data_IF_150622472835
#
_entry.id   IF_150622472835
#
_cell.length_a   1.000
_cell.length_b   1.000
_cell.length_c   1.000
_cell.angle_alpha   90.00
_cell.angle_beta   90.00
_cell.angle_gamma   90.00
#
_symmetry.space_group_name_H-M   'P 1'
#
loop_
_entity.id
_entity.type
_entity.pdbx_description
1 polymer ?
#
# COMPACT_ATOMS: atom_id res chain seq x y z
N UNK A 1 17.44 -17.79 18.58
CA UNK A 1 16.78 -16.66 18.56
C UNK A 1 17.35 -15.28 17.87
N UNK A 2 17.48 -15.05 16.74
CA UNK A 2 17.98 -13.30 16.27
C UNK A 2 17.35 -12.96 16.73
N UNK A 3 18.08 -11.42 17.27
CA UNK A 3 17.22 -10.16 17.94
C UNK A 3 15.87 -9.72 17.15
N UNK A 4 15.79 -10.13 15.65
CA UNK A 4 15.03 -9.09 14.76
C UNK A 4 13.72 -10.06 14.95
N UNK A 5 13.81 -11.76 14.32
CA UNK A 5 12.47 -12.88 15.12
C UNK A 5 11.58 -12.05 16.22
N UNK A 6 12.51 -11.54 16.99
CA UNK A 6 11.83 -11.11 18.34
C UNK A 6 10.64 -10.13 18.27
N UNK A 7 10.51 -9.74 17.54
CA UNK A 7 9.80 -8.19 17.49
C UNK A 7 7.97 -8.73 17.07
N UNK A 8 7.94 -9.75 16.34
CA UNK A 8 6.62 -10.73 16.20
C UNK A 8 6.98 -11.50 15.44
N UNK A 9 7.06 -12.59 16.03
CA UNK A 9 7.46 -14.15 15.15
C UNK A 9 6.77 -14.45 13.96
N UNK A 10 5.35 -14.42 13.44
CA UNK A 10 4.71 -14.30 12.62
C UNK A 10 4.74 -13.71 11.34
N UNK A 11 4.83 -12.49 11.46
CA UNK A 11 5.05 -11.26 11.12
C UNK A 11 6.15 -11.26 9.75
N UNK A 12 7.27 -11.39 11.20
CA UNK A 12 8.76 -11.70 10.69
C UNK A 12 8.66 -13.19 9.74
N UNK A 13 8.30 -14.20 10.09
CA UNK A 13 8.55 -15.23 9.12
C UNK A 13 8.08 -14.79 7.83
N UNK A 14 6.76 -14.16 7.76
CA UNK A 14 6.21 -13.70 6.95
C UNK A 14 7.02 -12.80 5.93
N UNK A 15 7.56 -11.89 6.61
CA UNK A 15 8.10 -11.15 5.66
C UNK A 15 9.85 -11.28 5.38
N UNK A 16 10.24 -12.57 5.75
CA UNK A 16 11.48 -13.27 5.19
C UNK A 16 10.95 -14.28 4.02
N UNK A 17 9.84 -14.93 4.14
CA UNK A 17 9.14 -15.39 2.66
C UNK A 17 8.70 -14.68 2.27
N UNK A 18 8.49 -13.43 2.05
CA UNK A 18 8.17 -12.54 1.18
C UNK A 18 9.78 -12.04 0.21
N UNK A 19 10.77 -12.00 1.03
CA UNK A 19 12.11 -11.31 0.83
C UNK A 19 12.69 -12.21 -0.04
N UNK A 20 12.27 -13.85 0.42
CA UNK A 20 12.76 -14.98 -0.25
C UNK A 20 11.82 -14.62 -1.82
N UNK A 21 10.66 -14.52 -1.61
CA UNK A 21 9.90 -14.64 -2.94
C UNK A 21 9.90 -13.32 -3.84
N UNK A 22 10.76 -12.11 -3.34
CA UNK A 22 11.56 -11.26 -4.44
C UNK A 22 12.21 -11.62 -4.89
N UNK A 23 13.48 -12.19 -4.26
CA UNK A 23 14.55 -13.45 -4.96
C UNK A 23 13.91 -13.70 -6.69
N UNK A 24 13.25 -14.99 -5.90
CA UNK A 24 12.99 -15.60 -6.86
C UNK A 24 12.08 -14.96 -8.06
N UNK A 25 11.25 -14.03 -7.47
CA UNK A 25 10.76 -13.51 -8.73
C UNK A 25 11.27 -12.40 -9.34
N UNK A 26 12.49 -12.20 -9.10
CA UNK A 26 13.62 -11.46 -10.27
C UNK A 26 14.38 -12.52 -10.84
N UNK A 27 14.09 -13.57 -10.33
CA UNK A 27 14.91 -14.41 -11.27
C UNK A 27 13.92 -14.98 -12.07
N UNK A 28 12.51 -14.85 -11.81
CA UNK A 28 11.64 -15.04 -12.75
C UNK A 28 11.26 -13.82 -13.99
N UNK A 29 11.66 -13.31 -13.50
CA UNK A 29 11.41 -12.04 -14.53
C UNK A 29 13.06 -11.84 -15.71
N UNK A 30 13.76 -12.55 -15.36
CA UNK A 30 14.99 -13.05 -16.03
C UNK A 30 15.08 -13.83 -16.69
N UNK A 31 14.25 -15.24 -16.26
CA UNK A 31 14.19 -16.14 -16.92
C UNK A 31 12.75 -16.88 -17.76
N UNK A 32 11.83 -16.40 -17.38
CA UNK A 32 10.47 -16.71 -17.37
C UNK A 32 9.86 -15.21 -18.54
N UNK A 33 10.00 -15.50 -19.88
CA UNK A 33 9.44 -14.36 -20.87
C UNK A 33 8.03 -14.18 -21.48
N UNK A 34 7.33 -15.06 -20.37
CA UNK A 34 5.71 -15.01 -20.59
C UNK A 34 5.19 -13.44 -20.16
N UNK A 35 4.44 -13.50 -21.39
CA UNK A 35 3.86 -12.01 -20.69
C UNK A 35 2.05 -12.13 -20.26
N UNK A 36 1.60 -11.72 -19.12
CA UNK A 36 0.17 -11.72 -18.65
C UNK A 36 -0.38 -10.14 -18.35
N UNK A 37 -1.47 -10.01 -19.31
CA UNK A 37 -1.88 -8.98 -19.41
C UNK A 37 -0.88 -7.27 -19.46
N UNK A 38 0.30 -7.82 -20.73
CA UNK A 38 0.81 -6.65 -21.04
C UNK A 38 2.36 -6.53 -20.13
N UNK A 39 2.43 -7.21 -19.20
CA UNK A 39 3.38 -7.31 -18.40
C UNK A 39 4.16 -8.28 -18.17
N UNK A 40 5.27 -8.57 -17.92
CA UNK A 40 6.12 -9.62 -17.55
C UNK A 40 5.52 -10.17 -16.49
N UNK A 41 5.26 -11.52 -16.55
CA UNK A 41 4.13 -12.35 -15.83
C UNK A 41 4.94 -12.70 -13.79
N UNK A 42 6.06 -12.31 -13.69
CA UNK A 42 6.66 -12.25 -12.36
C UNK A 42 6.62 -11.32 -11.96
N UNK A 43 6.53 -10.27 -12.54
CA UNK A 43 5.84 -8.72 -11.99
C UNK A 43 5.20 -8.24 -11.05
N UNK A 44 3.96 -9.02 -11.43
CA UNK A 44 3.10 -8.84 -10.13
C UNK A 44 3.75 -9.38 -8.75
N UNK A 45 4.54 -11.16 -8.59
CA UNK A 45 4.90 -11.37 -7.36
C UNK A 45 5.73 -10.62 -7.01
N UNK A 46 6.60 -10.05 -7.82
CA UNK A 46 8.10 -8.98 -7.12
C UNK A 46 7.30 -7.92 -6.33
N UNK A 47 6.49 -6.72 -6.88
CA UNK A 47 5.64 -6.11 -6.33
C UNK A 47 5.42 -6.31 -5.17
N UNK A 48 4.27 -7.28 -4.74
CA UNK A 48 3.79 -7.89 -4.09
C UNK A 48 4.59 -8.34 -2.70
N UNK A 49 5.36 -9.09 -3.31
CA UNK A 49 6.53 -9.55 -2.36
C UNK A 49 7.65 -8.71 -1.45
N UNK A 50 7.50 -7.86 -2.47
CA UNK A 50 8.58 -6.69 -1.77
C UNK A 50 7.12 -5.52 -0.73
N UNK A 51 6.44 -4.91 -1.11
CA UNK A 51 5.20 -4.23 -0.39
C UNK A 51 4.85 -4.98 0.69
N UNK A 52 4.37 -6.18 0.61
CA UNK A 52 4.17 -7.08 1.69
C UNK A 52 5.69 -7.14 2.90
N UNK A 53 6.27 -7.41 2.29
CA UNK A 53 7.63 -8.08 3.24
C UNK A 53 7.97 -6.20 3.83
N UNK A 54 7.76 -5.23 3.76
CA UNK A 54 8.00 -3.97 4.00
C UNK A 54 6.64 -3.14 5.10
N UNK A 55 5.27 -4.10 4.66
CA UNK A 55 4.46 -4.30 5.86
C UNK A 55 4.52 -4.58 6.73
N UNK A 56 4.74 -6.13 6.54
CA UNK A 56 5.24 -7.21 7.71
C UNK A 56 6.02 -7.04 8.37
N UNK A 57 7.37 -6.35 8.46
CA UNK A 57 8.28 -5.87 9.39
C UNK A 57 7.84 -4.10 9.95
N UNK A 58 7.30 -3.35 9.50
CA UNK A 58 6.85 -1.99 9.79
C UNK A 58 5.27 -2.40 10.52
N UNK A 59 4.52 -3.44 10.44
CA UNK A 59 3.58 -4.05 11.54
C UNK A 59 4.44 -4.42 12.62
N UNK A 60 5.43 -5.48 12.50
CA UNK A 60 6.23 -5.90 13.48
C UNK A 60 6.92 -4.93 14.66
N UNK A 61 7.74 -4.47 13.95
CA UNK A 61 7.85 -2.96 14.79
C UNK A 61 7.09 -1.94 15.77
N UNK A 62 5.89 -1.75 14.73
CA UNK A 62 4.90 -1.32 15.69
C UNK A 62 4.15 -1.62 16.45
N UNK A 63 3.98 -2.94 16.78
CA UNK A 63 3.17 -3.14 17.32
C UNK A 63 4.14 -3.76 18.85
N UNK A 64 5.28 -3.61 18.70
CA UNK A 64 6.23 -3.65 19.82
C UNK A 64 5.93 -2.52 20.80
N UNK A 65 5.48 -1.69 20.53
CA UNK A 65 5.25 -0.45 20.70
C UNK A 65 4.21 -0.17 21.72
N UNK A 66 2.88 -1.58 21.21
CA UNK A 66 1.73 -1.22 21.88
C UNK A 66 1.67 -2.10 23.38
N UNK A 67 1.40 -0.78 24.57
CA UNK A 67 0.98 -0.44 25.66
C UNK A 67 -0.17 -1.20 26.42
N UNK A 68 -1.52 -1.27 25.68
CA UNK A 68 -2.90 -2.03 25.32
C UNK A 68 -3.44 -2.75 24.63
N UNK A 69 -4.18 -3.65 25.14
CA UNK A 69 -4.73 -4.58 24.13
C UNK A 69 -3.50 -5.61 23.26
N UNK A 70 -2.05 -5.73 23.54
CA UNK A 70 -1.18 -6.55 23.47
C UNK A 70 -1.40 -7.59 22.44
N UNK A 71 -2.58 -8.11 23.33
CA UNK A 71 -2.64 -9.92 23.13
C UNK A 71 -4.17 -9.77 21.57
N UNK A 72 -4.63 -8.85 21.67
CA UNK A 72 -5.25 -8.62 20.26
C UNK A 72 -4.24 -8.28 19.35
N UNK A 73 -3.89 -7.41 19.75
CA UNK A 73 -2.68 -7.09 18.33
C UNK A 73 -1.67 -8.28 17.90
N UNK A 74 -1.16 -8.85 18.95
CA UNK A 74 -0.74 -9.97 18.31
C UNK A 74 -1.48 -10.69 17.64
N UNK A 75 -2.39 -11.14 17.89
CA UNK A 75 -3.31 -11.94 17.04
C UNK A 75 -3.86 -11.64 15.64
N UNK A 76 -4.10 -9.99 15.19
CA UNK A 76 -4.14 -9.30 14.43
C UNK A 76 -2.96 -9.35 13.43
N UNK A 77 -1.61 -9.24 13.99
CA UNK A 77 -0.49 -9.45 13.42
C UNK A 77 -0.62 -11.08 12.49
N UNK A 78 -0.91 -11.91 13.25
CA UNK A 78 -0.53 -13.26 13.14
C UNK A 78 -1.55 -13.77 12.10
N UNK A 79 -2.70 -13.18 12.17
CA UNK A 79 -4.01 -13.41 11.48
C UNK A 79 -3.26 -12.49 9.54
N UNK A 80 -3.04 -11.29 9.70
CA UNK A 80 -2.38 -10.27 8.79
C UNK A 80 -1.26 -11.41 8.33
N UNK A 81 -0.35 -12.09 8.54
CA UNK A 81 0.62 -12.74 8.02
C UNK A 81 -0.09 -13.90 7.15
N UNK A 82 -1.10 -14.96 8.01
CA UNK A 82 -1.55 -16.04 7.50
C UNK A 82 -2.61 -15.75 5.85
N UNK A 83 -3.03 -14.36 6.05
CA UNK A 83 -3.76 -14.26 5.12
C UNK A 83 -3.22 -13.61 3.99
N UNK A 84 -1.77 -12.54 4.54
CA UNK A 84 -0.89 -12.37 3.28
C UNK A 84 -0.29 -13.67 2.88
N UNK A 85 0.19 -14.48 3.24
CA UNK A 85 0.58 -15.65 2.58
C UNK A 85 -0.15 -16.58 1.53
N UNK A 86 -1.77 -16.60 2.37
CA UNK A 86 -2.60 -17.00 1.36
C UNK A 86 -2.75 -16.35 0.21
N UNK A 87 -2.89 -14.96 -0.17
CA UNK A 87 -2.77 -14.16 -0.74
C UNK A 87 -1.55 -14.44 -1.73
N UNK A 88 -0.61 -14.33 -1.82
CA UNK A 88 0.86 -14.79 -2.67
C UNK A 88 1.12 -16.21 -2.90
N UNK A 89 0.67 -16.93 -2.24
CA UNK A 89 0.13 -18.53 -2.50
C UNK A 89 -0.68 -18.34 -3.78
N UNK A 90 -1.51 -17.68 -3.85
CA UNK A 90 -2.87 -17.30 -4.98
C UNK A 90 -1.84 -17.10 -5.99
N UNK A 91 -1.38 -15.76 -6.04
CA UNK A 91 -0.87 -14.96 -6.87
C UNK A 91 0.27 -15.81 -7.40
N UNK A 92 1.24 -16.62 -6.66
CA UNK A 92 2.26 -17.35 -7.37
C UNK A 92 1.61 -18.50 -8.13
N UNK A 93 0.83 -19.50 -7.62
CA UNK A 93 0.58 -20.66 -8.19
C UNK A 93 -0.46 -20.14 -9.69
N UNK A 94 -1.45 -18.74 -9.84
CA UNK A 94 -1.84 -18.52 -10.83
C UNK A 94 -0.64 -18.19 -11.76
N UNK A 95 0.41 -17.17 -11.38
CA UNK A 95 1.52 -16.72 -12.42
C UNK A 95 2.10 -18.36 -12.62
N UNK A 96 2.27 -19.37 -12.10
CA UNK A 96 2.49 -20.45 -12.49
C UNK A 96 1.51 -21.45 -13.33
N UNK A 97 0.34 -21.00 -13.49
CA UNK A 97 -0.61 -21.22 -14.19
C UNK A 97 -0.93 -20.47 -15.86
N UNK A 98 -0.38 -19.26 -15.06
CA UNK A 98 -0.10 -18.70 -16.75
C UNK A 98 -1.62 -17.54 -16.68
N UNK A 99 -1.88 -17.39 -15.82
CA UNK A 99 -3.35 -16.93 -15.47
C UNK A 99 -3.57 -15.64 -14.75
N UNK A 100 -4.43 -14.63 -14.73
CA UNK A 100 -4.87 -13.58 -13.66
C UNK A 100 -5.29 -14.31 -12.09
N UNK A 101 -4.63 -13.06 -11.26
CA UNK A 101 -5.20 -14.24 -10.14
C UNK A 101 -6.53 -13.01 -9.37
N UNK A 102 -6.08 -11.67 -9.76
CA UNK A 102 -7.26 -10.62 -8.84
C UNK A 102 -8.04 -10.99 -10.45
N UNK A 103 -9.53 -10.85 -10.16
CA UNK A 103 -10.87 -10.53 -10.76
C UNK A 103 -10.90 -11.89 -11.62
N UNK A 104 -10.09 -12.79 -11.41
CA UNK A 104 -10.19 -13.41 -12.75
C UNK A 104 -11.21 -14.92 -12.58
N UNK A 105 -12.81 -15.34 -12.81
CA UNK A 105 -14.22 -15.70 -12.62
C UNK A 105 -14.00 -16.91 -13.78
N UNK A 106 -12.70 -16.65 -14.95
CA UNK A 106 -13.43 -17.62 -16.17
C UNK A 106 -13.57 -18.96 -16.14
N UNK A 107 -13.07 -20.03 -15.09
CA UNK A 107 -13.35 -21.28 -14.56
C UNK A 107 -13.68 -21.31 -13.21
N UNK A 108 -14.40 -22.24 -12.87
CA UNK A 108 -14.98 -22.54 -11.52
C UNK A 108 -13.52 -22.74 -10.42
N UNK A 109 -12.34 -23.04 -10.47
CA UNK A 109 -11.13 -22.62 -9.89
C UNK A 109 -10.66 -21.55 -9.74
N UNK A 110 -10.96 -20.91 -11.03
CA UNK A 110 -10.19 -19.45 -10.59
C UNK A 110 -11.53 -18.59 -9.95
N UNK A 111 -12.53 -18.46 -10.02
CA UNK A 111 -13.62 -18.43 -9.19
C UNK A 111 -13.54 -18.51 -7.85
N UNK A 112 -13.26 -19.48 -7.48
CA UNK A 112 -12.70 -20.33 -5.89
C UNK A 112 -11.51 -19.20 -5.96
N UNK A 113 -10.78 -19.52 -6.21
CA UNK A 113 -9.30 -18.97 -5.42
C UNK A 113 -9.37 -17.21 -5.89
N UNK A 114 -10.24 -16.67 -6.60
CA UNK A 114 -10.33 -15.30 -6.48
C UNK A 114 -11.44 -14.87 -4.99
N UNK A 115 -12.48 -15.63 -4.90
CA UNK A 115 -13.14 -15.58 -3.80
C UNK A 115 -11.89 -15.44 -2.25
N UNK A 116 -11.52 -16.88 -2.84
CA UNK A 116 -10.43 -16.90 -1.74
C UNK A 116 -9.44 -15.58 -0.80
N UNK A 117 -9.23 -14.92 -2.24
CA UNK A 117 -8.28 -13.86 -2.37
C UNK A 117 -9.16 -12.31 -1.56
N UNK A 118 -10.63 -12.26 -2.00
CA UNK A 118 -11.28 -11.69 -1.63
C UNK A 118 -11.57 -11.58 -0.25
N UNK A 119 -12.07 -12.65 0.54
CA UNK A 119 -11.92 -12.92 2.08
C UNK A 119 -10.97 -12.78 2.71
N UNK A 120 -9.35 -13.05 2.70
CA UNK A 120 -8.11 -12.61 2.47
C UNK A 120 -7.80 -11.55 2.76
N UNK A 121 -7.60 -10.59 1.89
CA UNK A 121 -7.71 -9.00 1.82
C UNK A 121 -8.72 -8.26 2.47
N UNK A 122 -9.93 -8.97 2.34
CA UNK A 122 -10.86 -8.58 3.65
C UNK A 122 -10.57 -8.46 5.29
N UNK A 123 -10.54 -9.35 5.45
CA UNK A 123 -9.58 -10.27 6.51
C UNK A 123 -8.01 -8.71 7.29
N UNK A 124 -7.46 -9.42 6.42
CA UNK A 124 -6.18 -8.30 6.58
C UNK A 124 -6.37 -6.80 6.78
N UNK A 125 -7.41 -6.06 5.94
CA UNK A 125 -8.04 -5.25 6.16
C UNK A 125 -8.55 -4.72 7.53
N UNK A 126 -9.58 -5.70 8.19
CA UNK A 126 -10.31 -5.71 9.44
C UNK A 126 -8.98 -5.95 10.30
N UNK A 127 -8.06 -6.45 10.23
CA UNK A 127 -7.08 -7.11 11.38
C UNK A 127 -6.26 -5.22 11.38
N UNK A 128 -6.14 -5.00 10.12
CA UNK A 128 -5.13 -3.55 9.97
C UNK A 128 -5.62 -2.75 11.19
N UNK A 129 -7.02 -2.72 10.48
CA UNK A 129 -8.07 -1.48 11.71
C UNK A 129 -7.95 -2.10 13.21
N UNK A 130 -7.91 -3.07 13.55
CA UNK A 130 -7.60 -3.78 14.99
C UNK A 130 -6.21 -2.75 15.88
N UNK A 131 -5.38 -3.66 14.56
CA UNK A 131 -3.71 -2.64 15.07
C UNK A 131 -3.92 -1.04 14.94
N UNK A 132 -4.24 -0.73 14.24
CA UNK A 132 -4.71 0.65 14.25
C UNK A 132 -5.67 1.30 15.41
N UNK A 133 -6.03 0.90 15.97
CA UNK A 133 -7.01 0.75 17.26
C UNK A 133 -6.58 0.49 18.47
N UNK A 134 -5.69 -0.26 18.55
CA UNK A 134 -4.94 -0.85 19.49
C UNK A 134 -3.66 -0.10 19.72
N UNK A 135 -3.12 0.83 18.72
CA UNK A 135 -2.15 1.72 18.77
C UNK A 135 -2.86 3.15 19.21
N UNK A 136 -3.80 3.38 18.72
CA UNK A 136 -4.55 4.55 19.10
C UNK A 136 -4.78 4.70 20.73
N UNK A 137 -5.03 3.43 21.24
CA UNK A 137 -5.25 3.01 22.73
C UNK A 137 -3.68 3.35 23.45
N UNK A 138 -2.75 3.26 22.78
CA UNK A 138 -1.07 3.32 23.50
C UNK A 138 -0.51 4.94 23.99
N UNK A 139 -0.19 4.78 24.64
CA UNK A 139 0.10 5.86 25.35
C UNK A 139 1.55 6.00 24.41
N UNK A 140 2.34 7.08 24.08
CA UNK A 140 3.47 7.04 23.32
C UNK A 140 3.88 8.34 24.43
N UNK A 141 5.14 8.23 24.96
CA UNK A 141 6.18 9.29 25.05
C UNK A 141 6.20 10.36 24.28
N UNK A 142 6.72 10.37 23.32
CA UNK A 142 6.77 11.19 21.95
C UNK A 142 5.59 11.46 21.45
N UNK A 143 4.98 12.46 21.70
CA UNK A 143 3.74 12.59 21.26
C UNK A 143 3.32 12.80 19.53
N UNK A 144 4.32 13.55 19.02
CA UNK A 144 4.73 13.56 17.59
C UNK A 144 4.71 12.51 17.26
N UNK A 145 5.59 11.56 17.08
CA UNK A 145 5.95 9.89 17.12
C UNK A 145 4.76 9.59 17.31
N UNK A 146 3.68 9.70 17.99
CA UNK A 146 2.93 8.51 18.62
C UNK A 146 1.74 9.09 17.69
N UNK A 147 1.88 10.43 17.35
CA UNK A 147 0.40 11.05 16.06
C UNK A 147 0.77 10.40 14.97
N UNK A 148 2.18 10.42 14.71
CA UNK A 148 2.70 9.70 13.16
C UNK A 148 2.37 8.25 12.83
N UNK A 149 2.59 7.40 13.83
CA UNK A 149 2.49 6.39 13.98
C UNK A 149 0.11 5.83 13.33
N UNK A 150 -0.36 6.90 14.12
CA UNK A 150 -1.80 6.58 14.33
C UNK A 150 -1.97 7.04 13.07
N UNK A 151 -1.66 8.37 12.49
CA UNK A 151 -1.93 8.76 11.21
C UNK A 151 -1.93 7.96 10.03
N UNK A 152 -0.51 7.69 10.41
CA UNK A 152 0.07 6.25 9.10
C UNK A 152 -0.81 5.50 8.75
N UNK A 153 -1.04 4.59 10.00
CA UNK A 153 -2.27 3.75 10.10
C UNK A 153 -3.00 3.71 9.51
N UNK A 154 -4.04 5.08 10.04
CA UNK A 154 -5.45 5.65 9.47
C UNK A 154 -5.59 5.82 7.85
N UNK A 155 -4.56 6.44 7.83
CA UNK A 155 -4.34 6.77 6.04
C UNK A 155 -4.11 5.19 5.66
N UNK A 156 -3.44 4.72 5.42
CA UNK A 156 -3.08 3.68 4.82
C UNK A 156 -4.16 2.65 5.21
N UNK A 157 -5.42 2.38 6.34
CA UNK A 157 -6.20 1.90 6.00
C UNK A 157 -7.59 2.18 4.72
N UNK A 158 -7.52 3.53 4.58
CA UNK A 158 -8.28 4.40 3.51
C UNK A 158 -7.48 3.58 2.32
N UNK A 159 -6.44 3.72 2.28
CA UNK A 159 -5.40 3.42 1.17
C UNK A 159 -5.65 1.92 0.98
N UNK A 160 -6.00 0.88 1.67
CA UNK A 160 -6.27 -0.15 1.99
C UNK A 160 -7.86 -0.21 0.64
N UNK A 161 -8.63 0.33 1.48
CA UNK A 161 -9.70 0.26 1.05
C UNK A 161 -9.95 1.05 -0.05
N UNK A 162 -9.34 1.86 -0.53
CA UNK A 162 -9.25 2.31 -2.24
C UNK A 162 -9.09 0.89 -3.13
N UNK A 163 -8.65 -0.56 -2.50
CA UNK A 163 -8.52 -1.36 -4.01
C UNK A 163 -9.97 -1.76 -3.74
N UNK A 164 -11.04 -1.64 -3.16
CA UNK A 164 -12.81 -1.64 -3.73
C UNK A 164 -12.79 -0.86 -5.00
N UNK A 165 -12.42 0.08 -5.09
CA UNK A 165 -12.72 0.77 -7.00
C UNK A 165 -12.28 0.51 -7.68
N UNK A 166 -10.98 -0.91 -7.71
CA UNK A 166 -10.85 -1.76 -8.77
C UNK A 166 -11.94 -3.10 -9.06
N UNK A 167 -12.44 -3.38 -8.00
CA UNK A 167 -13.32 -4.84 -8.33
C UNK A 167 -14.62 -4.37 -9.18
N UNK A 168 -14.95 -3.09 -9.26
CA UNK A 168 -15.74 -2.66 -10.56
C UNK A 168 -15.48 -2.95 -11.88
N UNK A 169 -16.50 -4.24 -12.89
CA UNK A 169 -15.78 -3.77 -13.90
C UNK A 169 -15.25 -2.49 -15.26
N UNK A 170 -14.49 -2.64 -15.94
CA UNK A 170 -14.34 -1.30 -16.89
C UNK A 170 -15.61 -1.26 -17.62
N UNK A 171 -15.53 0.14 -18.52
CA UNK A 171 -15.88 0.06 -19.71
C UNK A 171 -15.54 -0.91 -20.50
N UNK A 172 -16.78 -1.93 -21.33
CA UNK A 172 -16.67 -2.69 -22.61
C UNK A 172 -15.90 -3.85 -21.74
N UNK A 173 -15.57 -3.84 -20.41
CA UNK A 173 -15.65 -5.82 -20.28
C UNK A 173 -17.28 -6.50 -20.13
N UNK A 174 -17.25 -7.23 -20.65
CA UNK A 174 -17.91 -8.50 -20.95
C UNK A 174 -18.38 -9.29 -19.87
N UNK A 175 -19.15 -9.32 -19.37
CA UNK A 175 -19.69 -10.09 -17.94
C UNK A 175 -19.59 -11.43 -18.77
N UNK A 176 -19.54 -12.18 -19.72
CA UNK A 176 -19.34 -13.33 -20.10
C UNK A 176 -17.41 -13.39 -20.22
N UNK A 177 -17.00 -12.43 -20.29
CA UNK A 177 -15.69 -12.07 -20.14
C UNK A 177 -14.62 -13.26 -19.23
N UNK A 178 -15.18 -13.44 -18.36
CA UNK A 178 -14.44 -14.27 -17.21
C UNK A 178 -13.64 -13.58 -16.44
N UNK A 179 -13.92 -11.91 -16.40
CA UNK A 179 -13.65 -10.77 -15.60
C UNK A 179 -13.85 -10.13 -14.96
N UNK A 180 -13.57 -9.94 -13.97
CA UNK A 180 -14.59 -8.72 -12.94
C UNK A 180 -13.76 -7.24 -12.15
N UNK A 181 -13.69 -6.40 -12.93
CA UNK A 181 -12.74 -5.56 -12.52
C UNK A 181 -11.62 -5.33 -13.26
N UNK A 182 -11.52 -4.26 -12.97
CA UNK A 182 -10.36 -3.27 -13.73
C UNK A 182 -9.45 -2.12 -12.78
N UNK A 183 -7.99 -1.97 -12.84
CA UNK A 183 -7.54 -1.33 -12.20
C UNK A 183 -6.98 0.00 -13.48
N UNK A 184 -7.19 0.21 -14.71
CA UNK A 184 -7.17 1.12 -15.12
C UNK A 184 -8.55 2.06 -15.77
N UNK A 185 -8.00 3.12 -15.69
CA UNK A 185 -9.78 4.06 -15.92
C UNK A 185 -9.79 4.57 -17.04
N UNK A 186 -10.43 4.20 -18.04
CA UNK A 186 -11.34 4.90 -19.13
C UNK A 186 -10.36 4.20 -19.95
N UNK A 187 -9.98 3.12 -19.99
CA UNK A 187 -9.62 1.57 -21.00
C UNK A 187 -9.63 0.63 -20.27
N UNK A 188 -9.83 -0.46 -20.47
CA UNK A 188 -9.60 -1.92 -20.33
C UNK A 188 -8.05 -2.65 -19.77
N UNK A 189 -7.94 -3.13 -18.79
CA UNK A 189 -6.45 -3.52 -18.17
C UNK A 189 -5.56 -3.95 -19.47
N UNK A 190 -4.62 -3.31 -19.51
CA UNK A 190 -3.40 -3.64 -20.14
C UNK A 190 -3.01 -2.68 -20.93
N UNK A 191 -1.72 -2.76 -22.16
CA UNK A 191 -1.45 -1.51 -22.95
C UNK A 191 0.24 -0.67 -22.45
N UNK A 192 0.38 -0.15 -22.75
CA UNK A 192 1.88 0.89 -22.33
C UNK A 192 1.77 1.08 -21.32
N UNK A 193 2.94 0.63 -20.38
CA UNK A 193 3.09 1.01 -18.18
C UNK A 193 4.21 1.26 -18.64
N UNK A 194 4.24 1.65 -17.14
CA UNK A 194 5.77 2.81 -16.73
C UNK A 194 6.41 1.18 -16.13
N UNK A 195 7.59 1.52 -16.62
CA UNK A 195 8.95 0.32 -16.80
C UNK A 195 9.33 -0.54 -14.75
N UNK A 196 8.94 0.29 -14.41
CA UNK A 196 9.17 0.24 -12.82
C UNK A 196 8.04 -0.02 -12.04
N UNK A 197 6.82 0.53 -12.07
CA UNK A 197 5.92 0.49 -11.28
C UNK A 197 4.57 -0.42 -12.17
N UNK A 198 4.76 -0.34 -13.21
CA UNK A 198 3.47 -1.06 -14.45
C UNK A 198 2.29 -0.13 -14.48
N UNK A 199 2.26 0.89 -14.03
CA UNK A 199 1.25 1.75 -13.79
C UNK A 199 0.61 2.06 -15.95
N UNK A 200 -0.31 2.73 -15.60
CA UNK A 200 -0.49 2.84 -16.77
C UNK A 200 -0.56 4.53 -17.51
N UNK A 201 0.25 4.27 -18.96
CA UNK A 201 1.22 5.88 -19.50
C UNK A 201 -0.26 6.22 -20.05
N UNK A 202 -0.74 5.51 -21.10
CA UNK A 202 -2.17 6.35 -21.57
C UNK A 202 -3.74 6.84 -20.72
N UNK A 203 -3.96 6.24 -19.79
CA UNK A 203 -5.09 6.50 -18.96
C UNK A 203 -5.27 6.10 -17.87
N UNK A 204 -5.96 6.39 -16.83
CA UNK A 204 -5.81 6.58 -15.80
C UNK A 204 -5.63 4.87 -14.67
N UNK A 205 -4.87 5.31 -13.68
CA UNK A 205 -4.99 3.73 -12.87
C UNK A 205 -5.02 4.08 -11.35
N UNK A 206 -6.14 3.03 -10.66
CA UNK A 206 -5.94 3.36 -9.36
C UNK A 206 -5.33 2.56 -8.58
N UNK A 207 -4.09 1.56 -9.32
CA UNK A 207 -2.91 1.14 -8.42
C UNK A 207 -1.91 1.73 -7.95
N UNK A 208 -1.98 3.67 -8.29
CA UNK A 208 -1.42 4.69 -8.27
C UNK A 208 -1.75 5.48 -6.74
N UNK A 209 -3.41 5.57 -6.33
CA UNK A 209 -3.92 6.08 -4.87
C UNK A 209 -3.84 4.84 -3.93
N UNK A 210 -4.07 3.40 -4.59
CA UNK A 210 -3.81 2.29 -3.99
C UNK A 210 -2.46 2.17 -3.36
N UNK A 211 -1.44 2.41 -4.09
CA UNK A 211 0.00 2.33 -3.74
C UNK A 211 0.72 3.29 -2.81
N UNK A 212 0.06 4.89 -2.79
CA UNK A 212 0.48 5.47 -2.25
C UNK A 212 -0.91 5.69 -0.79
N UNK A 213 -2.11 5.05 -0.97
CA UNK A 213 -2.37 5.01 0.43
C UNK A 213 -1.67 4.28 1.76
N UNK A 214 -1.61 2.69 0.96
CA UNK A 214 -1.18 2.08 1.43
C UNK A 214 0.26 2.43 2.46
N UNK A 215 0.97 2.71 1.80
CA UNK A 215 2.03 3.39 2.39
C UNK A 215 2.46 4.07 2.73
N UNK A 216 1.44 4.81 3.38
CA UNK A 216 0.83 6.42 4.42
C UNK A 216 1.77 5.09 5.87
N UNK A 217 1.17 3.80 6.31
CA UNK A 217 2.16 3.64 7.19
C UNK A 217 3.41 4.24 7.66
N UNK A 218 4.33 3.49 6.87
CA UNK A 218 5.59 3.80 6.36
C UNK A 218 5.91 4.97 6.55
N UNK A 219 5.64 5.86 5.46
CA UNK A 219 6.17 7.05 5.18
C UNK A 219 6.06 8.31 6.33
N UNK A 220 4.93 8.52 6.62
CA UNK A 220 4.25 9.22 7.67
C UNK A 220 5.63 9.61 8.64
N UNK A 221 5.41 7.71 9.53
CA UNK A 221 6.57 7.55 10.56
C UNK A 221 8.23 7.94 10.03
N UNK A 222 8.38 8.04 9.15
CA UNK A 222 9.58 8.32 8.59
C UNK A 222 9.87 9.43 8.26
N UNK A 223 8.99 10.17 7.30
CA UNK A 223 8.71 11.86 7.43
C UNK A 223 8.82 12.37 9.02
N UNK A 224 8.55 12.34 9.92
CA UNK A 224 8.08 12.96 10.94
C UNK A 224 9.62 12.32 11.91
N UNK A 225 10.24 11.37 11.97
CA UNK A 225 11.94 10.98 12.54
C UNK A 225 12.47 11.90 11.69
N UNK A 226 12.39 12.33 10.62
CA UNK A 226 14.09 12.78 9.86
C UNK A 226 13.59 14.46 10.64
N UNK A 227 12.94 14.95 11.24
CA UNK A 227 12.72 15.99 11.84
C UNK A 227 13.39 15.99 13.24
N UNK A 228 13.68 14.34 13.88
CA UNK A 228 14.10 14.39 15.36
C UNK A 228 13.48 15.01 16.27
N UNK A 229 13.88 15.65 16.65
CA UNK A 229 14.09 16.51 18.39
C UNK A 229 13.05 17.79 17.63
N UNK A 230 12.82 17.87 16.25
CA UNK A 230 11.83 18.88 15.72
C UNK A 230 10.95 18.97 15.80
N UNK A 231 10.60 16.86 15.77
CA UNK A 231 9.41 16.76 15.51
C UNK A 231 8.16 17.26 16.75
N UNK A 232 7.24 17.59 15.83
CA UNK A 232 6.20 18.26 16.74
C UNK A 232 4.81 18.05 16.38
N UNK A 233 3.81 17.80 17.03
CA UNK A 233 2.33 17.23 16.75
C UNK A 233 1.88 18.33 15.81
N UNK A 234 1.88 19.59 15.46
CA UNK A 234 1.91 20.44 14.74
C UNK A 234 2.66 19.82 13.12
N UNK A 235 3.92 19.79 13.53
CA UNK A 235 4.79 19.65 11.75
C UNK A 235 3.85 17.49 11.82
N UNK A 236 3.42 16.82 12.59
CA UNK A 236 2.64 15.73 12.08
C UNK A 236 1.72 15.56 11.18
N UNK A 237 1.10 16.33 11.91
CA UNK A 237 -0.73 17.02 10.98
C UNK A 237 -0.24 17.47 9.42
N UNK A 238 0.63 18.47 9.69
CA UNK A 238 0.79 19.42 8.32
C UNK A 238 1.62 18.63 7.38
N UNK A 239 2.62 17.56 7.66
CA UNK A 239 2.71 16.24 6.90
C UNK A 239 1.55 15.56 6.30
N UNK A 240 0.73 14.82 7.53
CA UNK A 240 0.12 13.72 7.33
C UNK A 240 -1.44 14.59 6.23
N UNK A 241 -1.47 16.00 6.61
CA UNK A 241 -2.71 16.55 5.27
C UNK A 241 -1.79 16.69 4.05
N UNK A 242 -0.85 16.83 4.05
CA UNK A 242 0.05 16.91 2.68
C UNK A 242 -0.13 15.63 2.27
N UNK A 243 0.38 14.72 2.38
CA UNK A 243 0.25 13.11 2.26
C UNK A 243 -1.34 12.94 1.96
N UNK A 244 -2.53 12.97 2.67
CA UNK A 244 -3.66 12.91 2.52
C UNK A 244 -4.24 13.49 1.21
N UNK A 245 -3.59 14.96 0.98
CA UNK A 245 -4.03 15.52 0.13
C UNK A 245 -3.06 14.86 -1.86
N UNK A 246 -2.06 14.43 -1.05
CA UNK A 246 -1.41 13.69 -2.43
C UNK A 246 -2.39 12.35 -2.51
N UNK A 247 -2.76 11.62 -1.98
CA UNK A 247 -3.07 10.39 -2.01
C UNK A 247 -4.88 10.82 -2.77
N UNK A 248 -5.51 11.81 -2.16
CA UNK A 248 -6.69 12.34 -2.50
C UNK A 248 -6.71 13.17 -4.35
N UNK A 249 -5.56 13.92 -4.49
CA UNK A 249 -5.40 14.10 -5.50
C UNK A 249 -5.03 13.35 -6.54
N UNK A 250 -4.12 12.08 -6.46
CA UNK A 250 -3.81 10.87 -7.63
C UNK A 250 -4.95 10.23 -7.61
N UNK A 251 -5.68 9.86 -6.43
CA UNK A 251 -7.40 9.36 -6.32
C UNK A 251 -8.13 10.12 -8.07
N UNK A 252 -8.63 11.36 -7.36
CA UNK A 252 -8.97 12.07 -8.13
C UNK A 252 -8.16 12.36 -10.10
N UNK A 253 -7.17 12.29 -9.85
CA UNK A 253 -6.63 11.92 -11.20
C UNK A 253 -6.48 11.22 -11.51
N UNK A 254 -7.11 9.38 -11.13
CA UNK A 254 -6.92 8.01 -12.09
C UNK A 254 -8.43 8.03 -12.05
N UNK A 255 -9.69 8.58 -11.29
CA UNK A 255 -10.68 8.49 -11.85
C UNK A 255 -11.21 9.20 -12.90
N UNK A 256 -10.54 10.48 -12.82
CA UNK A 256 -10.96 11.11 -14.44
C UNK A 256 -9.88 10.44 -15.70
N UNK A 257 -9.44 8.92 -15.18
CA UNK A 257 -8.95 8.68 -16.56
C UNK A 257 -7.58 9.21 -16.97
N UNK A 258 -7.12 9.91 -16.20
CA UNK A 258 -5.75 10.55 -16.65
C UNK A 258 -4.37 9.97 -16.01
N UNK A 259 -3.90 9.28 -17.29
CA UNK A 259 -2.34 9.23 -17.04
C UNK A 259 -1.37 9.84 -16.12
N UNK A 260 -0.71 9.59 -14.97
CA UNK A 260 -0.10 9.69 -13.81
C UNK A 260 0.89 10.63 -14.39
N UNK A 261 1.53 10.51 -15.36
CA UNK A 261 2.93 11.94 -16.08
C UNK A 261 2.18 12.77 -17.12
N UNK A 262 0.38 12.24 -17.13
CA UNK A 262 0.13 13.75 -18.09
C UNK A 262 -1.22 14.21 -17.64
N UNK A 263 -0.85 14.62 -16.27
CA UNK A 263 -2.01 15.40 -16.11
C UNK A 263 -2.65 17.04 -16.88
N UNK A 264 -3.90 17.17 -16.70
CA UNK A 264 -4.38 18.23 -17.04
C UNK A 264 -3.87 19.30 -16.16
N UNK A 265 -4.55 20.35 -16.58
CA UNK A 265 -4.35 22.00 -15.65
C UNK A 265 -4.42 21.80 -14.30
N UNK A 266 -5.74 21.14 -14.58
CA UNK A 266 -6.30 21.29 -12.93
C UNK A 266 -5.74 20.33 -12.20
N UNK A 267 -5.45 19.43 -12.50
CA UNK A 267 -4.46 18.76 -11.67
C UNK A 267 -2.96 19.11 -11.33
N UNK A 268 -2.58 19.60 -12.23
CA UNK A 268 -1.18 19.98 -12.05
C UNK A 268 -1.30 21.15 -10.84
N UNK A 269 -2.36 22.36 -10.85
CA UNK A 269 -2.55 23.40 -10.20
C UNK A 269 -3.08 22.41 -8.71
N UNK A 270 -3.61 21.21 -8.78
CA UNK A 270 -4.01 20.75 -7.35
C UNK A 270 -2.12 20.32 -6.84
N UNK A 271 -1.85 19.51 -7.56
CA UNK A 271 -0.20 19.11 -7.42
C UNK A 271 0.64 20.00 -6.53
N UNK A 272 0.17 21.82 -7.23
CA UNK A 272 1.69 22.80 -7.38
C UNK A 272 0.50 23.19 -5.13
N UNK A 273 -0.59 23.14 -5.46
CA UNK A 273 -1.27 23.33 -3.84
C UNK A 273 -0.88 22.62 -2.87
N UNK A 274 -0.79 21.17 -2.99
CA UNK A 274 -0.13 20.09 -2.45
C UNK A 274 1.04 20.51 -1.81
N UNK A 275 2.43 20.73 -2.90
CA UNK A 275 3.56 20.54 -2.54
C UNK A 275 4.05 21.90 -1.98
N UNK A 276 3.10 23.09 -2.17
CA UNK A 276 3.00 24.38 -1.83
C UNK A 276 2.82 24.16 -0.14
N UNK A 277 1.89 23.73 0.10
CA UNK A 277 1.42 23.43 1.65
C UNK A 277 2.81 22.45 2.53
N UNK A 278 2.73 21.46 1.74
CA UNK A 278 3.88 20.79 2.27
C UNK A 278 4.85 21.04 2.50
N UNK A 279 5.75 21.89 1.38
CA UNK A 279 6.83 22.95 1.70
C UNK A 279 6.89 23.76 2.59
N UNK A 280 5.40 24.92 2.54
CA UNK A 280 5.18 25.69 4.09
C UNK A 280 5.25 25.51 5.44
N UNK A 281 4.81 23.95 5.46
CA UNK A 281 4.82 23.22 6.67
C UNK A 281 5.96 23.00 7.07
N UNK A 282 7.35 22.18 5.95
CA UNK A 282 8.26 22.26 6.52
C UNK A 282 9.43 23.13 6.77
N UNK A 283 9.27 24.21 5.49
CA UNK A 283 9.64 25.66 6.19
C UNK A 283 9.64 26.20 7.35
N UNK A 284 8.37 26.39 7.93
CA UNK A 284 7.90 27.35 9.07
C UNK A 284 8.57 26.44 10.58
N UNK A 285 8.06 25.03 9.96
CA UNK A 285 9.07 24.12 11.26
C UNK A 285 10.50 24.12 11.28
N UNK A 286 11.35 24.07 10.19
CA UNK A 286 12.24 24.79 9.91
C UNK A 286 12.79 26.02 11.21
N UNK A 287 12.60 27.27 10.18
CA UNK A 287 12.64 28.51 10.78
C UNK A 287 12.47 28.76 12.35
N UNK A 288 11.11 27.97 12.73
CA UNK A 288 10.87 28.31 14.31
C UNK A 288 11.84 27.99 15.22
N UNK A 289 12.46 27.40 15.07
CA UNK A 289 14.09 26.90 15.89
C UNK A 289 15.15 27.83 16.03
N UNK A 290 14.87 28.77 14.96
CA UNK A 290 16.59 29.97 14.48
C UNK A 290 15.69 30.72 15.99
N UNK A 291 14.90 31.37 15.81
CA UNK A 291 13.82 32.38 16.87
C UNK A 291 13.76 31.81 18.18
N UNK A 292 14.42 30.63 18.27
CA UNK A 292 14.58 30.30 20.39
C UNK A 292 16.02 30.38 20.61
N UNK A 293 16.92 30.43 20.06
CA UNK A 293 18.54 30.27 19.74
C UNK A 293 18.86 31.76 19.72
N UNK A 294 18.28 33.10 19.16
CA UNK A 294 18.72 34.32 19.73
C UNK A 294 17.82 35.08 20.47
#
# INVERSE_FOLDING_TARGET
MTRFLRLHPPLMLFSLLMAALTVVSLGGLIVDDRILVGSPIWFKPFKFAVSLCLYGVTLAWMLTLTTRLRRTGWWAGAVIALAGTAEMVVVVGQVLRGRRSHFNVATPLDDLLWGVMTYSILILWIMHAVIAVALAHTRFENRATGLAIRLGLALSLVGLALGTLMTSPAPGQDDDGGIVGAHSVGAPDGGPEMALTGWNTEVGDLRVPHFVGIHALQVIPLLVALFGRRATPGLTWGLTIGYAGLMALVTWQALRGQPLLRPDLLTALGALAVVTWTAAVVARTLTAKEAVSA
#
